data_IF_015097574529
#
_entry.id   IF_015097574529
#
_cell.length_a   1.000
_cell.length_b   1.000
_cell.length_c   1.000
_cell.angle_alpha   90.00
_cell.angle_beta   90.00
_cell.angle_gamma   90.00
#
_symmetry.space_group_name_H-M   'P 1'
#
loop_
_entity.id
_entity.type
_entity.pdbx_description
1 polymer ?
#
# COMPACT_ATOMS: atom_id res chain seq x y z
N UNK A 1 53.60 -24.21 32.73
CA UNK A 1 52.83 -23.13 33.53
C UNK A 1 52.24 -22.39 33.28
N UNK A 2 51.03 -22.25 33.49
CA UNK A 2 50.25 -22.39 34.54
C UNK A 2 48.67 -22.79 33.90
N UNK A 3 47.89 -23.67 34.45
CA UNK A 3 46.62 -24.36 33.81
C UNK A 3 45.64 -23.53 34.57
N UNK A 4 44.87 -22.82 33.66
CA UNK A 4 43.41 -22.15 34.37
C UNK A 4 42.07 -23.05 33.69
N UNK A 5 42.27 -24.60 34.31
CA UNK A 5 40.85 -24.66 35.28
C UNK A 5 39.47 -24.36 34.54
N UNK A 6 39.11 -25.07 33.83
CA UNK A 6 37.63 -24.95 33.28
C UNK A 6 36.35 -24.87 34.69
N UNK A 7 35.38 -24.35 34.65
CA UNK A 7 34.54 -24.19 35.72
C UNK A 7 33.08 -24.45 34.74
N UNK A 8 32.84 -25.40 35.73
CA UNK A 8 31.39 -25.88 35.37
C UNK A 8 30.12 -25.18 36.11
N UNK A 9 29.49 -25.19 35.01
CA UNK A 9 27.76 -24.33 35.68
C UNK A 9 26.87 -25.54 35.05
N UNK A 10 25.94 -25.51 36.32
CA UNK A 10 24.77 -26.86 36.21
C UNK A 10 23.67 -26.67 34.95
N UNK A 11 23.01 -27.42 34.62
CA UNK A 11 21.58 -27.45 34.04
C UNK A 11 20.53 -27.28 34.58
N UNK A 12 19.63 -26.42 34.80
CA UNK A 12 18.59 -25.73 35.36
C UNK A 12 17.72 -27.21 35.40
N UNK A 13 16.68 -27.13 36.79
CA UNK A 13 16.36 -28.50 36.96
C UNK A 13 14.90 -28.02 36.30
N UNK A 14 13.86 -29.61 36.33
CA UNK A 14 12.47 -29.56 35.33
C UNK A 14 12.10 -29.63 36.49
N UNK A 15 10.77 -28.21 35.95
CA UNK A 15 9.57 -27.93 36.24
C UNK A 15 8.65 -29.28 36.69
N UNK A 16 8.01 -29.18 37.96
CA UNK A 16 6.82 -30.27 38.13
C UNK A 16 5.73 -29.66 37.73
N UNK A 17 4.63 -30.23 37.09
CA UNK A 17 3.45 -29.39 37.04
C UNK A 17 2.59 -29.17 37.91
N UNK A 18 1.91 -27.96 37.91
CA UNK A 18 1.00 -27.73 38.88
C UNK A 18 -0.24 -28.58 38.98
N UNK A 19 -0.96 -28.25 40.42
CA UNK A 19 -2.08 -29.26 40.63
C UNK A 19 -3.33 -28.87 40.17
N UNK A 20 -4.33 -29.72 39.28
CA UNK A 20 -5.93 -28.78 38.71
C UNK A 20 -6.90 -28.77 40.23
N UNK A 21 -7.12 -27.19 39.62
CA UNK A 21 -8.30 -26.83 40.13
C UNK A 21 -9.57 -27.13 40.28
N UNK A 22 -10.34 -27.50 41.43
CA UNK A 22 -11.52 -28.43 40.94
C UNK A 22 -12.94 -27.65 40.75
N UNK A 23 -13.91 -28.22 40.67
CA UNK A 23 -14.80 -28.04 40.44
C UNK A 23 -15.92 -27.19 41.43
N UNK A 24 -16.70 -26.35 41.11
CA UNK A 24 -17.38 -25.50 42.09
C UNK A 24 -18.84 -25.51 41.16
N UNK A 25 -20.03 -26.25 41.59
CA UNK A 25 -21.49 -26.10 41.25
C UNK A 25 -21.62 -24.97 41.49
N UNK A 26 -22.93 -24.15 41.19
CA UNK A 26 -24.42 -23.71 41.67
C UNK A 26 -25.28 -23.91 40.28
N UNK A 27 -26.61 -23.45 40.74
CA UNK A 27 -27.75 -24.29 40.25
C UNK A 27 -28.97 -23.41 40.02
N UNK A 28 -29.51 -23.85 38.49
CA UNK A 28 -30.63 -23.15 38.52
C UNK A 28 -30.26 -21.75 37.26
N UNK A 29 -31.39 -21.48 36.45
CA UNK A 29 -32.48 -22.52 36.26
C UNK A 29 -32.73 -21.79 34.46
N UNK A 30 -33.63 -22.58 34.05
CA UNK A 30 -34.41 -22.88 32.52
C UNK A 30 -34.25 -21.90 31.67
N UNK A 31 -33.84 -21.77 30.96
CA UNK A 31 -34.55 -21.52 29.21
C UNK A 31 -34.46 -22.14 28.00
N UNK A 32 -35.61 -22.11 27.05
CA UNK A 32 -35.16 -23.52 25.73
C UNK A 32 -34.26 -22.52 24.60
N UNK A 33 -33.55 -23.25 23.59
CA UNK A 33 -32.55 -22.85 22.38
C UNK A 33 -33.29 -22.53 21.60
N UNK A 34 -33.17 -21.68 20.75
CA UNK A 34 -32.58 -21.16 19.09
C UNK A 34 -31.93 -22.01 18.73
N UNK A 35 -32.62 -22.65 17.26
CA UNK A 35 -31.42 -23.16 16.35
C UNK A 35 -30.13 -22.73 15.89
N UNK A 36 -28.94 -23.82 15.94
CA UNK A 36 -27.80 -24.09 15.23
C UNK A 36 -28.19 -24.03 13.47
N UNK A 37 -27.58 -23.01 12.57
CA UNK A 37 -27.94 -22.98 11.22
C UNK A 37 -26.93 -24.34 10.53
N UNK A 38 -27.59 -24.96 10.34
CA UNK A 38 -27.06 -26.64 9.34
C UNK A 38 -26.11 -25.95 8.38
N UNK A 39 -24.93 -26.01 7.98
CA UNK A 39 -24.31 -26.36 7.00
C UNK A 39 -25.07 -27.44 5.92
N UNK A 40 -25.09 -27.53 4.38
CA UNK A 40 -25.89 -28.13 3.28
C UNK A 40 -24.84 -28.89 2.54
N UNK A 41 -25.09 -30.14 2.53
CA UNK A 41 -24.43 -31.14 1.22
C UNK A 41 -25.35 -30.71 0.54
N UNK A 42 -25.69 -31.69 -0.83
CA UNK A 42 -25.00 -32.68 -1.44
C UNK A 42 -24.71 -32.17 -3.16
N UNK A 43 -24.44 -32.57 -4.18
CA UNK A 43 -23.98 -33.77 -4.75
C UNK A 43 -22.43 -34.09 -5.50
N UNK A 44 -21.89 -35.59 -5.52
CA UNK A 44 -21.54 -35.92 -6.79
C UNK A 44 -22.36 -36.51 -8.16
N UNK A 45 -22.16 -36.46 -9.23
CA UNK A 45 -21.07 -36.60 -9.99
C UNK A 45 -21.66 -36.62 -11.47
N UNK A 46 -20.08 -37.39 -12.38
CA UNK A 46 -19.18 -37.73 -12.74
C UNK A 46 -18.43 -37.47 -13.89
N UNK A 47 -17.58 -38.60 -14.16
CA UNK A 47 -16.12 -38.22 -14.91
C UNK A 47 -16.54 -37.35 -16.45
N UNK A 48 -14.80 -37.09 -17.11
CA UNK A 48 -14.43 -36.96 -18.39
C UNK A 48 -14.90 -37.86 -19.35
N UNK A 49 -14.50 -37.56 -20.41
CA UNK A 49 -13.65 -37.80 -21.68
C UNK A 49 -12.99 -36.44 -22.11
N UNK A 50 -11.78 -36.86 -22.47
CA UNK A 50 -10.29 -35.72 -23.60
C UNK A 50 -11.10 -35.77 -25.20
N UNK A 51 -10.50 -35.10 -25.41
CA UNK A 51 -10.08 -34.99 -27.11
C UNK A 51 -9.40 -33.59 -27.83
N UNK A 52 -8.63 -34.10 -28.53
CA UNK A 52 -7.73 -33.37 -29.30
C UNK A 52 -8.19 -33.26 -30.82
N UNK A 53 -8.09 -32.14 -31.11
CA UNK A 53 -7.99 -31.10 -32.50
C UNK A 53 -7.43 -29.68 -32.71
N UNK A 54 -6.96 -29.44 -33.61
CA UNK A 54 -5.92 -28.13 -33.93
C UNK A 54 -7.20 -27.58 -34.56
N UNK A 55 -7.15 -26.17 -34.73
CA UNK A 55 -8.32 -25.54 -35.85
C UNK A 55 -7.80 -25.19 -36.64
N UNK A 56 -9.02 -25.31 -37.64
CA UNK A 56 -8.35 -25.43 -38.97
C UNK A 56 -9.37 -24.29 -39.55
N UNK A 57 -8.72 -23.30 -40.62
CA UNK A 57 -9.91 -22.17 -41.43
C UNK A 57 -10.84 -22.66 -42.15
N UNK A 58 -12.04 -21.99 -42.20
CA UNK A 58 -12.90 -22.60 -43.02
C UNK A 58 -14.72 -22.30 -43.09
N UNK A 59 -14.98 -20.71 -43.80
CA UNK A 59 -15.86 -20.16 -44.06
C UNK A 59 -17.73 -20.40 -43.35
N UNK A 60 -18.27 -19.04 -43.27
CA UNK A 60 -19.22 -18.78 -43.21
C UNK A 60 -20.46 -19.76 -43.51
N UNK A 61 -21.50 -20.14 -42.42
CA UNK A 61 -23.31 -19.79 -42.86
C UNK A 61 -23.61 -19.15 -42.35
N UNK A 62 -25.03 -18.30 -42.98
CA UNK A 62 -25.25 -17.22 -42.32
C UNK A 62 -26.60 -18.37 -41.25
N UNK A 63 -26.87 -17.02 -40.13
CA UNK A 63 -28.19 -17.45 -39.45
C UNK A 63 -29.47 -16.68 -39.77
N UNK A 64 -30.34 -17.03 -39.45
CA UNK A 64 -31.71 -16.39 -39.81
C UNK A 64 -31.97 -14.93 -38.79
N UNK A 65 -32.42 -13.78 -38.77
CA UNK A 65 -32.62 -12.74 -38.41
C UNK A 65 -33.43 -13.02 -36.98
N UNK A 66 -32.73 -12.05 -35.88
CA UNK A 66 -33.11 -12.03 -34.46
C UNK A 66 -33.79 -10.50 -34.16
N UNK A 67 -35.02 -10.68 -32.89
CA UNK A 67 -35.72 -9.76 -32.75
C UNK A 67 -34.96 -8.29 -32.06
N UNK A 68 -35.07 -7.30 -32.41
CA UNK A 68 -34.57 -5.81 -31.66
C UNK A 68 -35.00 -5.34 -30.84
N UNK A 69 -34.30 -5.08 -29.52
CA UNK A 69 -34.31 -4.40 -28.57
C UNK A 69 -35.15 -3.01 -28.64
N UNK A 70 -35.42 -2.14 -27.67
CA UNK A 70 -35.48 -0.75 -27.89
C UNK A 70 -35.01 0.67 -28.34
N UNK A 71 -34.68 1.25 -29.08
CA UNK A 71 -33.45 1.96 -30.07
C UNK A 71 -33.09 3.19 -29.02
N UNK A 72 -31.38 3.21 -28.65
CA UNK A 72 -30.86 4.11 -28.46
C UNK A 72 -30.97 5.45 -29.16
N UNK A 73 -31.08 6.83 -28.65
CA UNK A 73 -31.34 8.05 -29.28
C UNK A 73 -30.25 8.01 -30.33
N UNK A 74 -30.35 8.64 -31.44
CA UNK A 74 -29.71 9.27 -32.74
C UNK A 74 -28.35 10.19 -31.77
N UNK A 75 -27.58 9.92 -32.62
CA UNK A 75 -26.20 10.93 -32.24
C UNK A 75 -26.70 11.90 -33.68
N UNK A 76 -27.45 13.25 -33.16
CA UNK A 76 -27.37 14.15 -34.32
C UNK A 76 -26.44 15.09 -34.17
N UNK A 77 -26.26 15.62 -35.67
CA UNK A 77 -25.06 16.15 -36.14
C UNK A 77 -24.76 18.16 -35.75
N UNK A 78 -24.56 18.01 -34.06
CA UNK A 78 -24.50 19.93 -34.18
C UNK A 78 -23.72 20.50 -34.77
N UNK A 79 -24.55 21.04 -35.79
CA UNK A 79 -23.76 22.22 -37.04
C UNK A 79 -23.31 23.30 -35.59
N UNK A 80 -21.86 23.72 -35.69
CA UNK A 80 -21.12 25.07 -34.97
C UNK A 80 -21.82 26.15 -35.12
N UNK A 81 -22.65 26.42 -34.18
CA UNK A 81 -23.18 27.66 -33.54
C UNK A 81 -22.47 28.77 -33.49
N UNK A 82 -22.03 29.86 -33.93
CA UNK A 82 -21.09 30.67 -34.23
C UNK A 82 -21.24 31.55 -33.36
N UNK A 83 -20.38 32.25 -32.85
CA UNK A 83 -20.40 33.41 -31.42
C UNK A 83 -21.26 32.90 -30.09
N UNK A 84 -20.93 32.02 -29.51
CA UNK A 84 -20.54 32.60 -28.19
C UNK A 84 -18.57 32.96 -27.66
N UNK A 85 -18.74 34.18 -28.09
CA UNK A 85 -17.42 34.83 -27.85
C UNK A 85 -17.51 35.26 -26.06
N UNK A 86 -16.45 34.77 -25.48
CA UNK A 86 -16.14 35.04 -24.00
C UNK A 86 -16.35 36.30 -24.28
N UNK A 87 -17.20 36.57 -23.01
CA UNK A 87 -17.60 38.33 -22.53
C UNK A 87 -16.18 38.97 -22.24
N UNK A 88 -15.85 40.17 -22.34
CA UNK A 88 -14.44 40.46 -21.30
C UNK A 88 -15.13 40.38 -19.91
N UNK A 89 -14.38 39.70 -19.22
CA UNK A 89 -14.80 38.85 -17.63
C UNK A 89 -14.37 40.54 -17.26
N UNK A 90 -15.15 41.50 -16.55
CA UNK A 90 -15.24 42.29 -15.98
C UNK A 90 -14.87 41.88 -14.51
N UNK A 91 -13.31 42.23 -13.77
CA UNK A 91 -12.56 41.52 -12.95
C UNK A 91 -13.37 41.68 -11.15
N UNK A 92 -14.19 40.72 -11.04
CA UNK A 92 -14.60 40.75 -9.67
C UNK A 92 -15.14 39.34 -9.76
N UNK A 93 -14.18 37.91 -9.94
CA UNK A 93 -14.06 37.00 -9.10
C UNK A 93 -13.53 37.06 -7.86
N UNK A 94 -14.23 37.36 -6.60
CA UNK A 94 -13.99 38.07 -5.64
C UNK A 94 -12.98 36.77 -5.24
N UNK A 95 -11.71 37.24 -4.46
CA UNK A 95 -10.17 36.60 -4.16
C UNK A 95 -11.19 35.91 -2.99
N UNK A 96 -10.73 34.88 -3.56
CA UNK A 96 -11.12 33.16 -2.60
C UNK A 96 -10.33 33.03 -1.78
N UNK A 97 -10.52 32.73 -0.42
CA UNK A 97 -9.15 32.78 0.30
C UNK A 97 -8.52 31.15 0.11
N UNK A 98 -7.04 31.20 0.36
CA UNK A 98 -6.22 30.06 -0.10
C UNK A 98 -6.88 28.94 0.90
N UNK A 99 -6.59 27.96 -0.41
CA UNK A 99 -7.11 26.54 -0.20
C UNK A 99 -6.23 26.19 1.47
N UNK A 100 -6.49 25.88 2.28
CA UNK A 100 -6.10 25.73 3.23
C UNK A 100 -6.91 23.76 4.03
N UNK A 101 -6.06 22.93 4.18
CA UNK A 101 -6.76 21.73 3.85
C UNK A 101 -7.62 21.50 5.54
N UNK A 102 -8.43 20.83 5.49
CA UNK A 102 -8.84 20.60 6.96
C UNK A 102 -8.18 20.04 7.95
N UNK A 103 -7.12 19.48 7.77
CA UNK A 103 -6.39 19.31 8.83
C UNK A 103 -5.11 19.87 9.52
N UNK A 104 -5.32 21.00 8.68
CA UNK A 104 -4.37 22.28 9.23
C UNK A 104 -4.88 22.45 10.38
N UNK A 105 -5.80 22.58 11.00
CA UNK A 105 -6.73 22.90 12.29
C UNK A 105 -6.19 22.11 13.40
N UNK A 106 -6.07 20.48 13.00
CA UNK A 106 -5.54 19.56 13.74
C UNK A 106 -4.21 19.64 14.39
N UNK A 107 -3.53 19.48 15.89
CA UNK A 107 -2.46 19.89 15.95
C UNK A 107 -1.32 17.73 15.42
N UNK A 108 -0.07 18.59 15.57
CA UNK A 108 0.42 16.93 15.10
C UNK A 108 0.75 16.44 16.57
N UNK A 109 0.31 14.91 16.24
CA UNK A 109 0.67 14.22 17.15
C UNK A 109 1.97 14.54 17.93
N UNK A 110 2.10 13.96 19.55
CA UNK A 110 3.49 14.40 20.26
C UNK A 110 4.25 13.34 19.90
N UNK A 111 5.46 13.62 19.54
CA UNK A 111 7.08 12.71 19.61
C UNK A 111 6.97 11.93 20.50
N UNK A 112 7.23 10.72 20.37
CA UNK A 112 7.31 9.41 21.09
C UNK A 112 8.82 9.13 21.84
N UNK A 113 9.09 9.47 23.10
CA UNK A 113 10.20 9.58 23.48
C UNK A 113 11.02 8.15 23.45
N UNK A 114 12.36 8.52 22.97
CA UNK A 114 13.52 7.72 22.45
C UNK A 114 13.09 6.84 20.84
N UNK A 115 12.04 7.07 19.94
CA UNK A 115 11.79 6.22 19.22
C UNK A 115 12.41 6.83 17.85
N UNK A 116 13.29 5.82 16.79
CA UNK A 116 14.02 6.47 15.79
C UNK A 116 12.45 6.58 14.72
N UNK A 117 13.07 8.03 13.99
CA UNK A 117 12.25 8.57 12.90
C UNK A 117 12.37 8.42 11.66
N UNK A 118 11.86 7.88 10.33
CA UNK A 118 11.91 7.77 9.36
C UNK A 118 13.16 8.43 8.69
N UNK A 119 14.54 8.10 8.12
CA UNK A 119 15.30 9.62 7.43
C UNK A 119 15.03 8.39 5.91
N UNK A 120 15.26 9.84 5.20
CA UNK A 120 14.87 9.29 3.99
C UNK A 120 15.83 10.12 3.13
N UNK A 121 16.66 9.53 2.03
CA UNK A 121 17.67 10.55 0.95
C UNK A 121 16.57 11.76 0.32
N UNK A 122 17.35 12.52 -0.18
CA UNK A 122 16.97 14.00 -0.37
C UNK A 122 15.59 14.16 -1.56
N UNK A 123 15.67 12.95 -1.98
CA UNK A 123 14.68 12.79 -3.40
C UNK A 123 13.06 11.77 -2.56
N UNK A 124 13.25 11.39 -1.39
CA UNK A 124 12.46 10.78 -0.60
C UNK A 124 11.93 9.29 -1.15
N UNK A 125 13.27 8.80 -2.50
CA UNK A 125 12.82 7.35 -3.01
C UNK A 125 13.78 6.22 -1.80
N UNK A 126 14.48 6.22 -1.22
CA UNK A 126 15.05 5.60 -0.34
C UNK A 126 15.19 6.26 0.79
N UNK A 127 15.36 4.71 1.99
CA UNK A 127 15.80 4.57 3.61
C UNK A 127 16.97 4.94 3.66
N UNK A 128 17.39 5.78 4.93
CA UNK A 128 18.66 5.86 5.15
C UNK A 128 18.39 5.26 6.92
N UNK A 129 19.15 4.36 6.72
CA UNK A 129 19.17 3.22 8.20
C UNK A 129 20.52 3.16 8.70
N UNK A 130 20.93 2.63 9.61
CA UNK A 130 21.87 1.94 10.14
C UNK A 130 22.47 0.47 9.17
N UNK A 131 23.63 0.11 9.27
CA UNK A 131 24.22 -0.82 8.40
C UNK A 131 23.53 -2.28 8.98
N UNK A 132 23.32 -2.81 8.29
CA UNK A 132 23.65 -4.11 8.58
C UNK A 132 25.18 -4.88 8.90
N UNK A 133 25.08 -5.74 9.86
CA UNK A 133 26.82 -6.72 9.75
C UNK A 133 27.64 -6.61 8.15
N UNK A 134 28.42 -6.18 8.14
CA UNK A 134 29.33 -6.12 7.00
C UNK A 134 29.16 -4.91 5.99
N UNK A 135 28.18 -4.40 6.21
CA UNK A 135 27.85 -2.71 5.39
C UNK A 135 28.08 -1.68 6.45
N UNK A 136 28.20 -0.71 5.17
CA UNK A 136 28.65 0.49 5.72
C UNK A 136 27.24 1.20 6.58
N UNK A 137 28.36 1.93 7.92
CA UNK A 137 27.82 2.30 9.05
C UNK A 137 25.94 3.07 8.86
N UNK A 138 26.04 3.02 7.95
CA UNK A 138 24.46 4.30 7.17
C UNK A 138 24.50 3.29 5.95
N UNK A 139 23.32 2.91 5.56
CA UNK A 139 23.21 2.35 3.99
C UNK A 139 21.71 3.17 3.28
N UNK A 140 21.69 2.58 2.46
CA UNK A 140 20.48 3.17 1.66
C UNK A 140 19.36 2.09 0.62
N UNK A 141 18.58 2.05 1.17
CA UNK A 141 17.26 0.59 0.50
C UNK A 141 16.45 1.44 -0.17
N UNK A 142 15.62 0.92 -1.46
CA UNK A 142 14.60 1.34 -1.83
C UNK A 142 13.51 0.76 -0.46
N UNK A 143 12.44 1.49 -0.59
CA UNK A 143 11.01 1.83 -0.12
C UNK A 143 10.24 0.44 -0.96
N UNK A 144 9.62 -0.39 0.75
CA UNK A 144 8.81 -1.58 -0.13
C UNK A 144 7.75 -1.09 -0.24
N UNK A 145 7.11 0.02 -0.21
CA UNK A 145 6.11 0.46 -1.01
C UNK A 145 6.28 1.35 -2.39
N UNK A 146 7.35 1.12 -2.77
CA UNK A 146 8.08 1.37 -4.12
C UNK A 146 7.72 0.04 -5.00
N UNK A 147 7.75 -0.68 -4.45
CA UNK A 147 7.56 -2.12 -5.25
C UNK A 147 6.46 -2.92 -5.26
N UNK A 148 5.95 -2.66 -4.29
CA UNK A 148 4.04 -2.89 -4.05
C UNK A 148 3.91 -2.22 -4.97
N UNK A 149 3.89 -1.02 -5.80
CA UNK A 149 3.44 -0.49 -6.88
C UNK A 149 3.64 -0.93 -8.58
N UNK A 150 4.49 -1.58 -8.45
CA UNK A 150 5.12 -2.27 -9.84
C UNK A 150 4.24 -2.99 -10.51
N UNK A 151 3.09 -3.42 -10.05
CA UNK A 151 1.89 -4.00 -10.13
C UNK A 151 0.55 -3.45 -10.79
N UNK A 152 0.43 -1.83 -9.80
CA UNK A 152 -0.54 -0.83 -9.90
C UNK A 152 -1.18 -0.20 -11.68
N UNK A 153 -2.33 -0.38 -11.15
CA UNK A 153 -2.93 0.58 -12.63
C UNK A 153 -2.74 1.85 -12.06
N UNK A 154 -2.38 2.68 -12.56
CA UNK A 154 -2.43 3.96 -12.37
C UNK A 154 -3.70 4.95 -13.16
N UNK A 155 -4.12 4.46 -14.21
CA UNK A 155 -4.76 5.41 -14.73
C UNK A 155 -5.51 6.30 -14.13
N UNK A 156 -6.90 5.80 -13.39
CA UNK A 156 -7.50 6.73 -12.49
C UNK A 156 -6.88 7.86 -11.56
N UNK A 157 -5.87 7.28 -11.72
CA UNK A 157 -5.06 8.28 -10.12
C UNK A 157 -4.34 9.30 -10.91
N UNK A 158 -3.78 8.90 -12.27
CA UNK A 158 -3.52 10.05 -13.05
C UNK A 158 -4.44 10.87 -13.83
N UNK A 159 -6.20 10.34 -14.09
CA UNK A 159 -7.13 11.40 -14.30
C UNK A 159 -7.23 12.44 -13.59
N UNK A 160 -7.83 11.33 -11.78
CA UNK A 160 -7.95 12.53 -11.03
C UNK A 160 -6.78 13.72 -10.39
N UNK A 161 -5.73 13.30 -11.08
CA UNK A 161 -4.53 14.18 -10.81
C UNK A 161 -4.37 15.33 -11.91
N UNK A 162 -4.82 15.49 -12.83
CA UNK A 162 -4.79 15.74 -13.97
C UNK A 162 -6.58 16.97 -14.03
N UNK A 163 -7.30 16.17 -13.56
CA UNK A 163 -8.76 17.15 -13.43
C UNK A 163 -8.44 18.26 -12.35
N UNK A 164 -7.79 17.61 -10.84
CA UNK A 164 -7.23 18.21 -9.96
C UNK A 164 -6.53 19.48 -10.15
N UNK A 165 -5.27 19.08 -11.42
CA UNK A 165 -4.42 20.24 -11.35
C UNK A 165 -5.06 21.01 -12.32
N UNK A 166 -5.99 20.89 -12.98
CA UNK A 166 -6.84 21.78 -14.18
C UNK A 166 -8.03 22.72 -13.03
N UNK A 167 -8.45 21.91 -12.46
CA UNK A 167 -9.07 22.85 -11.22
C UNK A 167 -8.68 23.60 -10.44
N UNK A 168 -7.33 23.09 -9.80
CA UNK A 168 -6.47 23.98 -8.95
C UNK A 168 -5.67 25.63 -9.80
N UNK A 169 -5.19 24.95 -11.12
CA UNK A 169 -5.07 26.29 -12.17
C UNK A 169 -6.51 27.23 -12.57
N UNK A 170 -7.04 26.82 -12.91
CA UNK A 170 -8.42 27.56 -12.58
C UNK A 170 -9.13 28.49 -11.86
N UNK A 171 -8.34 27.96 -10.30
CA UNK A 171 -9.04 28.77 -9.21
C UNK A 171 -7.75 29.38 -8.72
N UNK A 172 -6.97 28.99 -9.04
CA UNK A 172 -5.34 29.96 -8.67
C UNK A 172 -4.39 30.43 -10.14
N UNK A 173 -5.18 31.18 -10.95
CA UNK A 173 -4.19 31.11 -12.08
C UNK A 173 -2.80 32.23 -11.91
N UNK A 174 -2.79 32.96 -10.62
CA UNK A 174 -1.46 33.40 -9.81
C UNK A 174 -0.37 32.65 -9.97
N UNK A 175 -0.59 31.22 -9.88
CA UNK A 175 0.40 30.11 -9.88
C UNK A 175 0.92 30.20 -11.02
N UNK A 176 0.65 31.04 -12.34
CA UNK A 176 1.42 30.80 -13.49
C UNK A 176 2.25 32.44 -14.08
N UNK A 177 1.85 33.05 -12.83
CA UNK A 177 2.81 34.43 -13.09
C UNK A 177 4.39 34.85 -13.34
N UNK A 178 4.85 33.13 -12.69
CA UNK A 178 6.32 33.71 -12.19
C UNK A 178 6.43 32.51 -13.37
N UNK A 179 6.01 31.50 -14.72
CA UNK A 179 6.31 30.71 -15.26
C UNK A 179 6.62 31.10 -16.46
N UNK A 180 7.86 31.17 -16.80
CA UNK A 180 8.32 31.49 -18.71
C UNK A 180 8.39 30.11 -18.96
N UNK A 181 8.11 29.89 -20.33
CA UNK A 181 8.18 28.97 -20.86
C UNK A 181 9.59 28.65 -21.87
N UNK A 182 9.79 29.87 -22.54
CA UNK A 182 10.71 30.51 -23.35
C UNK A 182 10.05 30.31 -24.62
N UNK A 183 8.88 31.14 -24.91
CA UNK A 183 8.17 30.42 -25.98
C UNK A 183 7.76 28.72 -27.00
N UNK A 184 7.90 28.07 -25.75
CA UNK A 184 8.12 26.51 -26.14
C UNK A 184 6.94 26.19 -26.07
N UNK A 185 6.43 25.50 -27.66
CA UNK A 185 5.09 25.07 -28.41
C UNK A 185 4.73 23.56 -27.82
N UNK A 186 6.21 22.95 -27.91
CA UNK A 186 5.81 21.59 -27.07
C UNK A 186 6.70 21.01 -25.96
N UNK A 187 5.96 20.50 -25.28
CA UNK A 187 6.78 19.97 -24.28
C UNK A 187 7.98 19.15 -24.06
N UNK A 188 8.74 18.99 -25.48
CA UNK A 188 9.57 18.34 -25.76
C UNK A 188 10.99 19.05 -25.56
N UNK A 189 10.42 20.58 -26.06
CA UNK A 189 11.60 21.35 -26.49
C UNK A 189 11.71 22.44 -25.18
N UNK A 190 11.20 21.90 -23.99
CA UNK A 190 11.38 22.53 -22.62
C UNK A 190 12.91 21.83 -22.15
N UNK A 191 13.64 22.88 -21.33
CA UNK A 191 14.53 22.71 -20.56
C UNK A 191 14.81 22.14 -19.65
N UNK A 192 15.47 21.18 -18.92
CA UNK A 192 15.11 20.60 -17.56
C UNK A 192 14.65 21.42 -16.20
N UNK A 193 15.21 23.11 -16.15
CA UNK A 193 14.46 23.87 -15.74
C UNK A 193 12.95 24.22 -15.46
N UNK A 194 12.40 24.49 -16.61
CA UNK A 194 11.68 25.03 -17.16
C UNK A 194 10.26 23.73 -16.79
N UNK A 195 10.95 22.26 -17.30
CA UNK A 195 10.19 21.14 -16.87
C UNK A 195 9.73 20.81 -15.30
N UNK A 196 10.56 21.52 -14.82
CA UNK A 196 10.80 21.33 -12.62
C UNK A 196 10.45 22.78 -12.67
N UNK A 197 9.98 23.63 -13.18
CA UNK A 197 9.36 24.47 -12.78
C UNK A 197 7.78 24.32 -12.82
N UNK A 198 7.05 23.47 -13.99
CA UNK A 198 5.72 23.07 -14.37
C UNK A 198 5.58 21.88 -13.79
N UNK A 199 6.80 21.30 -13.28
CA UNK A 199 6.23 20.19 -12.04
C UNK A 199 5.72 20.77 -10.82
N UNK A 200 6.61 22.05 -10.47
CA UNK A 200 6.19 22.46 -9.23
C UNK A 200 4.86 23.30 -8.87
N UNK A 201 4.52 23.69 -9.66
CA UNK A 201 3.27 24.67 -10.43
C UNK A 201 2.26 23.75 -10.67
N UNK A 202 1.91 22.29 -11.02
CA UNK A 202 1.44 21.44 -11.47
C UNK A 202 1.11 21.20 -9.70
N UNK A 203 2.14 20.43 -8.91
CA UNK A 203 1.80 20.02 -7.38
C UNK A 203 0.88 20.98 -6.94
N UNK A 204 1.84 22.53 -6.55
CA UNK A 204 0.94 23.56 -5.80
C UNK A 204 -0.54 23.93 -6.85
N UNK A 205 -0.99 23.49 -7.78
CA UNK A 205 -2.47 23.72 -8.29
C UNK A 205 -3.09 22.26 -7.39
N UNK A 206 -2.48 21.32 -7.25
CA UNK A 206 -3.56 19.97 -6.88
C UNK A 206 -3.27 19.77 -5.92
N UNK A 207 -2.60 20.98 -4.78
CA UNK A 207 -2.13 20.90 -3.02
C UNK A 207 -3.14 21.91 -2.98
N UNK A 208 -3.73 22.67 -3.85
CA UNK A 208 -4.99 24.45 -3.53
C UNK A 208 -6.14 23.26 -4.09
N UNK A 209 -6.04 22.38 -4.24
CA UNK A 209 -7.54 21.72 -4.22
C UNK A 209 -7.71 20.06 -3.21
N UNK A 210 -7.25 19.83 -1.97
CA UNK A 210 -7.26 18.73 -1.75
C UNK A 210 -6.29 17.93 -1.82
N UNK A 211 -5.76 17.73 -3.40
CA UNK A 211 -4.43 16.83 -3.33
C UNK A 211 -4.25 16.09 -2.57
N UNK A 212 -3.51 16.81 -1.11
CA UNK A 212 -2.97 16.48 -0.02
C UNK A 212 -4.12 15.23 1.18
N UNK A 213 -5.10 16.26 1.23
CA UNK A 213 -5.64 15.77 2.27
C UNK A 213 -5.87 14.84 3.12
N UNK A 214 -6.40 13.47 1.99
CA UNK A 214 -6.87 12.25 2.34
C UNK A 214 -4.72 11.85 2.77
N UNK A 215 -3.57 12.01 2.64
CA UNK A 215 -2.15 11.23 3.38
C UNK A 215 -2.26 12.34 4.32
N UNK A 216 -2.69 13.87 4.41
CA UNK A 216 -2.52 14.44 5.60
C UNK A 216 -2.97 13.81 6.98
N UNK A 217 -4.36 13.46 6.44
CA UNK A 217 -5.57 13.11 7.25
C UNK A 217 -4.87 11.43 7.40
N UNK A 218 -4.01 10.69 6.92
CA UNK A 218 -3.78 9.21 7.24
C UNK A 218 -2.87 9.69 7.86
N UNK A 219 -1.62 10.14 8.24
CA UNK A 219 -0.81 10.79 8.95
C UNK A 219 -0.92 11.00 10.61
N UNK A 220 -2.11 11.90 10.70
CA UNK A 220 -2.35 12.16 11.58
C UNK A 220 -3.43 10.91 12.64
N UNK A 221 -4.09 10.24 12.02
CA UNK A 221 -4.80 8.77 12.40
C UNK A 221 -4.10 8.12 12.84
N UNK A 222 -2.79 8.07 11.92
CA UNK A 222 -1.77 7.00 12.30
C UNK A 222 -0.81 7.40 13.19
N UNK A 223 -0.09 8.55 13.47
CA UNK A 223 0.45 9.35 14.13
C UNK A 223 -0.45 9.08 15.97
N UNK A 224 -1.63 9.46 15.83
CA UNK A 224 -2.34 9.39 16.81
C UNK A 224 -2.87 7.94 17.59
N UNK A 225 -2.63 7.11 16.58
CA UNK A 225 -3.03 5.71 17.12
C UNK A 225 -1.63 5.12 17.43
N UNK A 226 -0.75 5.31 16.84
CA UNK A 226 0.41 5.44 17.71
C UNK A 226 1.29 5.94 19.20
N UNK A 227 0.55 7.54 18.86
CA UNK A 227 0.80 7.87 20.94
C UNK A 227 0.24 7.22 21.76
N UNK A 228 -1.10 7.06 21.42
CA UNK A 228 -2.18 6.49 22.16
C UNK A 228 -1.88 4.80 22.72
N UNK A 229 -0.89 4.01 21.74
CA UNK A 229 -1.06 2.25 22.09
C UNK A 229 0.46 3.01 22.97
N UNK A 230 1.60 3.58 22.27
CA UNK A 230 2.75 3.56 23.42
C UNK A 230 2.63 4.46 24.66
N UNK A 231 1.41 4.59 24.63
CA UNK A 231 1.10 4.98 26.48
C UNK A 231 1.47 6.81 26.53
N UNK A 232 2.26 7.99 25.61
CA UNK A 232 2.22 8.73 25.02
C UNK A 232 1.36 9.94 25.43
N UNK A 233 -0.12 9.63 25.46
CA UNK A 233 -1.33 10.25 25.60
C UNK A 233 -2.07 9.53 26.05
N UNK A 234 -3.59 9.13 26.89
CA UNK A 234 -4.33 8.78 26.83
C UNK A 234 -5.14 9.19 25.87
N UNK A 235 -6.25 8.46 25.58
CA UNK A 235 -7.42 8.65 24.22
C UNK A 235 -8.22 10.24 24.39
N UNK A 236 -8.67 10.52 25.57
CA UNK A 236 -9.41 11.78 26.12
C UNK A 236 -8.38 12.79 25.69
N UNK A 237 -7.07 12.49 25.66
CA UNK A 237 -5.92 14.18 24.82
C UNK A 237 -5.96 13.43 23.16
N UNK A 238 -6.64 12.49 23.14
CA UNK A 238 -6.20 13.14 21.25
C UNK A 238 -7.67 13.92 20.86
N UNK A 239 -7.02 14.55 19.76
CA UNK A 239 -8.14 15.50 19.34
C UNK A 239 -9.39 15.07 18.56
N UNK A 240 -10.73 16.27 18.59
CA UNK A 240 -12.13 15.54 18.81
C UNK A 240 -12.55 15.29 17.61
N UNK A 241 -11.49 15.95 16.46
CA UNK A 241 -11.84 15.73 15.30
C UNK A 241 -11.25 13.73 14.60
N UNK A 242 -10.50 13.53 15.76
CA UNK A 242 -9.47 12.25 15.14
C UNK A 242 -9.85 10.90 16.52
N UNK A 243 -10.95 11.65 17.74
CA UNK A 243 -11.10 10.64 18.33
C UNK A 243 -12.42 9.84 18.09
N UNK A 244 -13.22 9.95 16.92
CA UNK A 244 -14.07 9.36 16.51
C UNK A 244 -13.54 8.35 15.77
N UNK A 245 -12.66 8.43 15.11
CA UNK A 245 -11.86 7.39 13.93
C UNK A 245 -11.20 6.19 14.53
N UNK A 246 -10.37 6.23 15.82
CA UNK A 246 -9.69 5.65 16.90
C UNK A 246 -10.68 5.28 17.59
N UNK A 247 -11.91 5.31 17.98
CA UNK A 247 -13.06 4.77 18.88
C UNK A 247 -13.83 3.49 17.97
N UNK A 248 -14.24 3.75 16.38
CA UNK A 248 -14.57 2.75 15.67
C UNK A 248 -13.34 1.86 15.13
N UNK A 249 -12.30 1.92 15.14
CA UNK A 249 -11.11 1.13 15.28
C UNK A 249 -10.64 0.28 16.49
N UNK A 250 -10.89 1.12 17.72
CA UNK A 250 -10.83 0.02 18.52
C UNK A 250 -11.99 -0.59 18.63
N UNK A 251 -13.10 -0.52 18.55
CA UNK A 251 -14.50 -1.21 18.71
C UNK A 251 -14.27 -2.48 17.48
N UNK A 252 -13.85 -2.24 16.42
CA UNK A 252 -13.98 -3.06 15.49
C UNK A 252 -12.88 -4.31 15.38
N UNK A 253 -11.30 -3.56 16.32
CA UNK A 253 -10.26 -4.75 16.41
C UNK A 253 -10.43 -5.44 17.50
N UNK A 254 -11.84 -4.96 18.63
CA UNK A 254 -12.43 -5.82 20.14
C UNK A 254 -13.17 -6.91 19.35
N UNK A 255 -13.69 -6.48 18.58
CA UNK A 255 -15.21 -7.05 18.19
C UNK A 255 -14.41 -8.42 17.08
N UNK A 256 -13.50 -8.09 16.34
CA UNK A 256 -12.67 -9.96 15.85
C UNK A 256 -12.00 -10.27 16.40
N UNK A 257 -11.69 -10.20 18.25
CA UNK A 257 -10.92 -10.54 18.97
C UNK A 257 -9.12 -10.04 18.40
N UNK A 258 -9.13 -9.43 18.17
CA UNK A 258 -8.03 -8.86 17.94
C UNK A 258 -7.02 -7.58 18.92
N UNK A 259 -5.79 -8.08 19.09
CA UNK A 259 -5.31 -6.54 20.08
C UNK A 259 -4.05 -6.14 19.40
N UNK A 260 -3.38 -4.86 19.62
CA UNK A 260 -2.45 -4.44 19.60
C UNK A 260 -1.50 -4.58 20.10
N UNK A 261 -0.43 -4.66 19.85
CA UNK A 261 0.97 -5.23 19.83
C UNK A 261 1.86 -3.82 20.06
N UNK A 262 1.99 -3.61 21.48
CA UNK A 262 2.78 -2.55 22.42
C UNK A 262 4.05 -2.78 21.73
N UNK A 263 4.94 -1.35 21.33
CA UNK A 263 6.44 -1.46 20.80
C UNK A 263 6.21 -1.84 18.95
N UNK A 264 5.32 -2.52 18.89
CA UNK A 264 5.16 -2.82 17.22
C UNK A 264 3.64 -1.71 16.89
N UNK A 265 3.95 -0.83 16.53
CA UNK A 265 3.56 0.43 15.77
C UNK A 265 4.39 1.16 15.17
N UNK A 266 4.14 1.50 13.77
CA UNK A 266 4.71 1.82 12.79
C UNK A 266 6.68 1.87 12.99
N UNK A 267 7.01 0.47 12.89
CA UNK A 267 8.09 -0.14 13.57
C UNK A 267 9.25 -0.63 11.75
N UNK A 268 10.43 0.14 11.94
CA UNK A 268 10.41 -0.43 10.43
C UNK A 268 11.51 -1.36 10.30
N UNK A 269 11.55 -1.83 9.02
CA UNK A 269 12.01 -3.51 9.08
C UNK A 269 13.09 -3.54 7.35
N UNK A 270 13.58 -4.93 7.33
CA UNK A 270 14.38 -4.97 6.52
C UNK A 270 13.60 -6.63 6.09
N UNK A 271 14.02 -6.61 4.77
CA UNK A 271 13.29 -7.07 3.54
C UNK A 271 14.44 -7.90 2.89
N UNK A 272 15.02 -9.23 3.26
CA UNK A 272 16.09 -9.71 2.29
C UNK A 272 16.07 -10.14 0.67
N UNK A 273 14.89 -10.82 0.66
CA UNK A 273 14.18 -11.36 -0.55
C UNK A 273 14.54 -9.92 -1.28
N UNK A 274 13.98 -8.92 -1.17
CA UNK A 274 13.69 -7.85 -1.89
C UNK A 274 14.79 -7.00 -2.23
N UNK A 275 16.00 -6.73 -0.96
CA UNK A 275 16.82 -5.60 -0.87
C UNK A 275 15.85 -4.17 -0.11
N UNK A 276 15.41 -4.29 0.42
CA UNK A 276 14.08 -3.44 0.69
C UNK A 276 13.92 -2.89 1.88
N UNK A 277 13.64 -1.70 2.28
CA UNK A 277 13.11 -1.76 3.52
C UNK A 277 11.60 -1.13 3.84
N UNK A 278 10.68 -0.83 4.22
CA UNK A 278 9.95 -0.35 5.10
C UNK A 278 9.26 0.14 6.66
N UNK A 279 8.50 0.80 6.90
CA UNK A 279 7.90 0.74 7.86
C UNK A 279 6.31 0.17 7.89
N UNK A 280 6.06 -0.78 8.61
CA UNK A 280 4.92 -1.32 8.78
C UNK A 280 3.96 -0.84 9.91
N UNK A 281 2.47 -0.47 9.77
CA UNK A 281 1.76 0.09 10.35
C UNK A 281 1.25 -0.09 11.89
N UNK A 282 1.45 -1.87 12.22
CA UNK A 282 1.25 -2.50 13.10
C UNK A 282 1.32 -4.06 13.63
N UNK A 283 1.69 -4.52 14.15
CA UNK A 283 0.99 -5.83 14.53
C UNK A 283 -0.03 -6.40 15.47
N UNK A 284 -1.17 -6.71 15.48
CA UNK A 284 -2.00 -7.69 16.26
C UNK A 284 -1.73 -8.47 16.63
N UNK A 285 -2.37 -9.27 17.86
CA UNK A 285 -2.07 -10.63 17.99
C UNK A 285 -3.66 -10.82 18.10
N UNK A 286 -3.75 -12.19 17.17
CA UNK A 286 -4.67 -12.33 17.60
C UNK A 286 -5.53 -13.43 18.39
N UNK A 287 -6.48 -13.98 18.66
CA UNK A 287 -7.32 -14.56 20.07
C UNK A 287 -6.70 -16.12 19.83
N UNK A 288 -5.91 -16.78 19.29
CA UNK A 288 -4.79 -17.67 19.80
C UNK A 288 -3.88 -17.61 20.05
N UNK A 289 -3.10 -16.02 19.77
CA UNK A 289 -1.96 -15.86 20.50
C UNK A 289 -1.32 -14.88 19.40
N UNK A 290 -1.55 -15.56 18.00
CA UNK A 290 -0.49 -15.62 16.63
C UNK A 290 -0.63 -14.06 16.69
N UNK A 291 0.41 -13.42 15.90
CA UNK A 291 0.66 -12.44 15.61
C UNK A 291 0.94 -11.74 14.38
N UNK A 292 -0.08 -10.87 13.91
CA UNK A 292 -0.34 -10.54 12.45
C UNK A 292 0.08 -8.95 11.80
N UNK A 293 0.65 -8.99 10.21
CA UNK A 293 0.65 -7.96 10.22
C UNK A 293 -0.69 -7.03 10.05
N UNK A 294 -0.52 -5.83 10.46
CA UNK A 294 -1.50 -5.13 10.36
C UNK A 294 -1.17 -3.97 9.29
N UNK A 295 -2.64 -2.94 8.66
CA UNK A 295 -2.36 -2.09 7.99
C UNK A 295 -3.65 -1.39 8.55
N UNK A 296 -3.68 0.36 8.02
CA UNK A 296 -4.69 1.21 8.61
C UNK A 296 -4.70 1.88 7.35
N UNK A 297 -6.10 2.02 6.58
CA UNK A 297 -6.26 2.84 5.67
C UNK A 297 -7.33 4.19 5.73
N UNK A 298 -6.98 5.07 5.42
CA UNK A 298 -8.10 5.95 6.10
C UNK A 298 -8.63 6.77 4.77
N UNK A 299 -8.43 6.07 3.05
CA UNK A 299 -8.63 6.69 2.05
C UNK A 299 -10.44 6.27 2.11
N UNK A 300 -11.03 7.03 1.28
CA UNK A 300 -12.24 6.99 1.15
C UNK A 300 -12.78 5.52 0.01
N UNK A 301 -11.53 4.70 -0.77
CA UNK A 301 -11.76 3.67 -1.07
C UNK A 301 -10.51 3.35 -0.94
N UNK A 302 -10.68 1.58 -1.16
CA UNK A 302 -9.23 1.09 -1.57
C UNK A 302 -9.93 -0.14 -2.35
N UNK A 303 -10.58 -0.24 -3.25
CA UNK A 303 -10.63 -1.00 -4.38
C UNK A 303 -9.44 -1.55 -5.14
N UNK A 304 -8.45 -0.24 -5.73
CA UNK A 304 -8.03 -0.46 -6.45
C UNK A 304 -6.68 -0.57 -6.25
N UNK A 305 -6.29 -0.72 -4.65
CA UNK A 305 -5.21 -0.90 -3.74
C UNK A 305 -5.02 -2.22 -3.13
N UNK A 306 -5.72 -3.30 -3.61
CA UNK A 306 -6.02 -4.14 -2.74
C UNK A 306 -4.24 -4.89 -3.53
N UNK A 307 -3.99 -5.24 -4.25
CA UNK A 307 -2.52 -6.00 -5.43
C UNK A 307 -1.54 -5.25 -4.71
N UNK A 308 -1.54 -4.23 -4.52
CA UNK A 308 -0.49 -3.55 -4.01
C UNK A 308 0.07 -3.92 -2.28
N UNK A 309 -1.15 -3.42 -1.58
CA UNK A 309 -1.74 -3.93 -0.33
C UNK A 309 -1.47 -5.23 0.28
N UNK A 310 -1.96 -6.43 -0.92
CA UNK A 310 -1.27 -7.45 -0.48
C UNK A 310 0.39 -7.56 -0.68
N UNK A 311 0.86 -7.12 -1.58
CA UNK A 311 2.24 -7.43 -2.36
C UNK A 311 2.92 -6.54 -0.70
N UNK A 312 2.71 -5.52 -0.23
CA UNK A 312 3.22 -4.88 0.58
C UNK A 312 3.19 -5.16 2.16
N UNK A 313 2.04 -5.90 2.52
CA UNK A 313 1.97 -7.08 3.81
C UNK A 313 2.64 -8.25 3.37
N UNK A 314 2.58 -9.12 2.50
CA UNK A 314 3.50 -9.61 2.23
C UNK A 314 4.80 -9.29 2.45
N UNK A 315 5.71 -8.50 1.81
CA UNK A 315 6.76 -8.04 1.86
C UNK A 315 7.29 -7.91 3.70
N UNK A 316 6.10 -7.16 4.78
CA UNK A 316 6.47 -6.88 5.58
C UNK A 316 6.37 -7.93 6.70
N UNK A 317 5.60 -9.34 6.09
CA UNK A 317 5.91 -10.43 7.35
C UNK A 317 6.78 -11.26 6.45
N UNK A 318 7.51 -11.39 5.04
CA UNK A 318 8.82 -11.48 4.86
C UNK A 318 9.77 -11.10 5.12
N UNK A 319 10.04 -10.14 6.06
CA UNK A 319 11.21 -9.16 6.56
C UNK A 319 12.10 -10.41 7.88
N UNK A 320 12.77 -10.18 7.73
CA UNK A 320 13.83 -10.45 8.86
C UNK A 320 14.58 -10.06 9.84
N UNK A 321 14.64 -8.70 9.90
CA UNK A 321 15.22 -7.80 10.81
C UNK A 321 14.02 -6.37 10.64
N UNK A 322 13.96 -6.48 11.99
CA UNK A 322 13.50 -5.29 12.26
C UNK A 322 14.10 -4.04 13.44
N UNK A 323 14.50 -2.76 12.87
CA UNK A 323 15.19 -1.98 13.74
C UNK A 323 15.06 -1.64 14.99
N UNK A 324 15.47 -1.82 15.84
CA UNK A 324 15.43 -1.44 16.96
C UNK A 324 14.91 -0.17 17.63
N UNK A 325 14.07 -0.14 18.44
CA UNK A 325 13.35 1.20 19.05
C UNK A 325 13.91 2.64 19.04
N UNK A 326 15.52 3.23 19.01
CA UNK A 326 15.96 3.64 19.23
C UNK A 326 17.16 3.97 17.83
N UNK A 327 16.77 2.90 16.66
CA UNK A 327 17.81 2.86 15.47
C UNK A 327 19.12 2.93 15.60
N UNK A 328 19.42 2.19 16.34
CA UNK A 328 20.88 2.29 17.01
C UNK A 328 21.66 0.78 15.71
N UNK A 329 20.63 -0.10 15.65
CA UNK A 329 20.84 -1.66 14.94
C UNK A 329 19.74 -2.30 14.66
N UNK A 330 19.97 -3.26 14.42
CA UNK A 330 18.98 -4.49 13.55
C UNK A 330 19.00 -5.71 14.74
N UNK A 331 17.14 -6.01 15.07
CA UNK A 331 17.27 -6.77 15.96
C UNK A 331 16.34 -7.70 14.98
N UNK A 332 16.35 -9.52 15.34
CA UNK A 332 15.28 -10.04 14.53
C UNK A 332 13.60 -9.82 14.95
N UNK A 333 12.90 -10.03 13.60
CA UNK A 333 11.48 -9.71 13.35
C UNK A 333 10.88 -10.89 14.26
N UNK A 334 9.94 -10.87 14.99
CA UNK A 334 8.94 -11.48 15.57
C UNK A 334 8.62 -12.42 14.51
N UNK A 335 7.96 -13.91 15.07
CA UNK A 335 7.39 -15.08 13.67
C UNK A 335 6.00 -14.13 13.82
N UNK A 336 5.48 -13.75 12.43
CA UNK A 336 4.08 -13.67 12.21
C UNK A 336 3.83 -14.26 11.61
N UNK A 337 2.41 -14.48 11.30
CA UNK A 337 1.42 -15.51 10.11
C UNK A 337 1.79 -15.24 8.88
N UNK A 338 2.24 -16.11 8.15
CA UNK A 338 2.14 -15.95 6.41
C UNK A 338 1.24 -16.64 5.66
N UNK A 339 0.20 -17.20 6.64
CA UNK A 339 -1.27 -17.30 6.05
C UNK A 339 -1.99 -16.47 5.60
N UNK A 340 -2.53 -15.50 6.20
CA UNK A 340 -3.00 -14.31 6.10
C UNK A 340 -2.54 -12.84 7.43
N UNK A 341 -3.35 -11.75 6.76
CA UNK A 341 -2.71 -10.56 7.24
C UNK A 341 -4.03 -9.75 7.63
N UNK A 342 -3.95 -8.36 7.98
CA UNK A 342 -4.97 -7.94 8.19
C UNK A 342 -5.03 -6.22 7.61
N UNK A 343 -6.60 -5.87 7.56
CA UNK A 343 -6.56 -4.48 6.90
C UNK A 343 -7.63 -3.60 7.49
N UNK A 344 -7.44 -2.56 8.58
CA UNK A 344 -8.56 -1.78 9.24
C UNK A 344 -9.07 -0.73 8.00
N UNK A 345 -10.06 -0.66 7.27
CA UNK A 345 -10.80 0.35 6.61
C UNK A 345 -10.91 0.97 7.43
N UNK A 346 -10.71 2.62 7.93
CA UNK A 346 -11.22 3.01 8.49
C UNK A 346 -11.37 4.88 7.23
N UNK A 347 -12.32 4.68 7.10
CA UNK A 347 -13.08 5.90 5.94
C UNK A 347 -13.16 7.24 6.27
N UNK A 348 -12.47 8.17 5.78
CA UNK A 348 -12.59 9.37 6.33
C UNK A 348 -13.57 10.17 5.91
N UNK A 349 -14.34 9.45 4.62
CA UNK A 349 -15.11 10.82 4.15
C UNK A 349 -16.43 9.99 4.45
N UNK A 350 -16.71 8.79 5.15
CA UNK A 350 -18.08 8.80 5.02
C UNK A 350 -19.05 9.28 6.08
N UNK A 351 -20.59 9.46 5.82
CA UNK A 351 -21.18 10.10 6.72
C UNK A 351 -20.72 10.05 7.94
N UNK A 352 -20.65 8.79 8.72
CA UNK A 352 -20.45 8.81 10.05
C UNK A 352 -19.43 7.74 10.12
N UNK A 353 -18.29 7.88 10.89
CA UNK A 353 -17.08 7.09 11.03
C UNK A 353 -17.21 5.50 11.46
N UNK A 354 -16.86 5.02 10.71
CA UNK A 354 -16.78 3.29 10.84
C UNK A 354 -15.52 2.58 10.88
N UNK A 355 -15.28 1.58 11.08
CA UNK A 355 -13.88 0.65 10.39
C UNK A 355 -14.58 -0.86 10.28
N UNK A 356 -14.21 -0.95 9.30
CA UNK A 356 -14.15 -2.55 8.71
C UNK A 356 -12.58 -3.16 8.44
N UNK A 357 -12.83 -4.40 9.17
CA UNK A 357 -11.22 -5.50 9.25
C UNK A 357 -11.58 -6.33 8.28
N UNK A 358 -10.88 -6.23 7.35
CA UNK A 358 -10.76 -7.12 6.02
C UNK A 358 -9.45 -8.20 6.56
N UNK A 359 -9.36 -9.38 5.93
CA UNK A 359 -8.27 -10.49 6.08
C UNK A 359 -7.66 -10.27 4.56
N UNK A 360 -6.27 -10.29 4.43
CA UNK A 360 -5.81 -10.30 3.38
C UNK A 360 -5.12 -12.06 2.92
N UNK A 361 -4.96 -12.22 2.14
CA UNK A 361 -4.19 -13.56 1.57
C UNK A 361 -2.84 -13.38 1.53
N UNK A 362 -1.95 -14.00 2.26
CA UNK A 362 -0.03 -13.14 1.96
C UNK A 362 0.24 -14.46 1.44
N UNK A 363 -0.46 -15.95 1.18
CA UNK A 363 0.10 -16.67 -0.08
C UNK A 363 0.08 -15.62 -1.19
N UNK A 364 -1.08 -15.46 -2.07
CA UNK A 364 -1.21 -14.95 -2.70
C UNK A 364 -0.30 -13.61 -2.92
N UNK A 365 -0.74 -12.53 -1.94
CA UNK A 365 0.30 -11.48 -1.37
C UNK A 365 1.89 -11.92 -1.58
N UNK A 366 2.26 -13.10 -1.53
CA UNK A 366 4.20 -13.69 -1.96
C UNK A 366 4.31 -14.07 -3.18
N UNK A 367 3.36 -14.32 -3.53
CA UNK A 367 3.46 -15.06 -5.30
C UNK A 367 3.33 -13.67 -6.25
N UNK A 368 2.61 -12.93 -5.76
CA UNK A 368 2.26 -11.32 -6.66
C UNK A 368 3.63 -10.18 -6.53
N UNK A 369 4.28 -10.91 -4.90
CA UNK A 369 5.79 -9.73 -4.38
C UNK A 369 6.70 -10.39 -5.44
N UNK A 370 6.72 -11.82 -5.61
CA UNK A 370 8.18 -12.02 -6.63
C UNK A 370 7.73 -11.86 -7.94
N UNK A 371 6.41 -11.91 -8.32
CA UNK A 371 5.89 -11.52 -9.61
C UNK A 371 6.54 -9.48 -9.86
N UNK A 372 6.33 -9.07 -9.03
CA UNK A 372 6.44 -7.60 -9.12
C UNK A 372 8.12 -7.22 -8.66
N UNK A 373 9.00 -8.34 -8.02
CA UNK A 373 10.30 -8.64 -8.34
C UNK A 373 10.87 -8.76 -9.91
N UNK A 374 9.79 -9.52 -10.31
CA UNK A 374 10.83 -10.34 -11.85
C UNK A 374 10.10 -9.12 -12.75
N UNK A 375 8.88 -8.24 -12.92
CA UNK A 375 8.86 -7.47 -13.74
C UNK A 375 9.63 -6.09 -13.14
N UNK A 376 10.05 -6.06 -12.39
CA UNK A 376 10.92 -4.91 -11.69
C UNK A 376 12.67 -5.14 -12.82
N UNK A 377 12.73 -6.30 -12.16
CA UNK A 377 14.07 -6.90 -12.73
C UNK A 377 14.25 -6.47 -14.13
N UNK A 378 13.39 -7.44 -15.10
CA UNK A 378 13.25 -7.12 -16.48
C UNK A 378 12.66 -5.33 -17.01
N UNK A 379 12.95 -4.42 -16.22
CA UNK A 379 12.27 -3.15 -16.38
C UNK A 379 13.95 -2.01 -16.10
N UNK A 380 14.82 -3.12 -15.41
CA UNK A 380 16.01 -2.68 -14.82
C UNK A 380 17.32 -3.29 -15.74
N UNK A 381 16.49 -4.52 -16.06
CA UNK A 381 17.39 -5.02 -17.35
C UNK A 381 17.27 -4.64 -18.99
N UNK A 382 16.15 -4.08 -19.27
CA UNK A 382 15.77 -3.07 -20.47
C UNK A 382 16.48 -1.96 -19.93
N UNK A 383 16.33 -1.22 -19.23
CA UNK A 383 17.35 0.24 -18.88
C UNK A 383 18.78 0.14 -19.24
N UNK A 384 19.25 -1.12 -18.95
CA UNK A 384 20.69 -1.88 -18.96
C UNK A 384 21.24 -1.80 -20.89
N UNK A 385 19.91 -2.67 -20.83
CA UNK A 385 20.63 -2.85 -22.70
C UNK A 385 20.48 -1.82 -23.93
N UNK A 386 19.50 -1.04 -23.29
CA UNK A 386 19.52 0.31 -23.71
C UNK A 386 20.53 1.30 -23.26
N UNK A 387 20.59 1.46 -22.39
CA UNK A 387 21.97 2.53 -22.00
C UNK A 387 23.51 1.79 -22.71
N UNK A 388 23.76 0.52 -22.82
CA UNK A 388 25.00 0.18 -22.71
C UNK A 388 24.33 -1.54 -22.66
N UNK A 389 24.52 -2.04 -24.08
CA UNK A 389 24.47 -4.11 -23.76
C UNK A 389 25.96 -5.03 -22.96
N UNK A 390 26.81 -4.16 -22.75
CA UNK A 390 27.85 -4.52 -22.00
C UNK A 390 27.38 -4.63 -20.29
N UNK A 391 26.38 -3.82 -19.95
CA UNK A 391 26.21 -3.84 -18.80
C UNK A 391 25.12 -4.88 -18.23
N UNK A 392 24.55 -5.73 -18.83
CA UNK A 392 23.75 -7.12 -18.93
C UNK A 392 24.26 -7.93 -18.11
N UNK A 393 23.88 -8.56 -16.99
CA UNK A 393 23.90 -9.44 -15.98
C UNK A 393 23.87 -11.07 -16.41
N UNK A 394 24.55 -12.00 -16.20
CA UNK A 394 24.13 -13.59 -16.14
C UNK A 394 22.39 -13.70 -15.73
N UNK A 395 21.54 -14.16 -16.15
CA UNK A 395 20.53 -14.22 -15.62
C UNK A 395 19.42 -13.11 -16.27
N UNK A 396 19.91 -12.00 -16.38
CA UNK A 396 18.92 -11.13 -17.40
C UNK A 396 18.03 -11.27 -18.28
N UNK A 397 16.61 -11.04 -17.66
CA UNK A 397 15.34 -11.65 -18.82
C UNK A 397 15.32 -10.12 -19.25
N UNK A 398 15.29 -10.31 -20.75
CA UNK A 398 14.43 -9.61 -21.41
C UNK A 398 13.35 -9.48 -22.29
N UNK A 399 12.83 -8.94 -22.97
CA UNK A 399 11.70 -8.48 -23.69
C UNK A 399 12.06 -8.38 -25.10
N UNK A 400 12.97 -7.34 -24.96
CA UNK A 400 13.48 -6.83 -26.46
C UNK A 400 14.87 -6.72 -26.77
N UNK A 401 15.42 -6.62 -28.01
CA UNK A 401 16.79 -6.81 -28.13
C UNK A 401 17.02 -5.62 -29.52
N UNK A 402 18.13 -5.12 -30.02
CA UNK A 402 18.40 -3.92 -30.80
C UNK A 402 18.15 -5.39 -32.39
N UNK A 403 18.46 -4.54 -33.17
CA UNK A 403 18.25 -5.07 -34.66
C UNK A 403 19.63 -5.72 -35.24
N UNK A 404 20.28 -6.66 -34.77
CA UNK A 404 21.64 -7.22 -34.86
C UNK A 404 22.25 -7.47 -33.58
N UNK A 405 21.76 -7.64 -32.44
CA UNK A 405 21.62 -8.31 -31.01
C UNK A 405 21.82 -9.70 -30.82
N UNK A 406 22.71 -10.44 -30.37
CA UNK A 406 22.43 -11.96 -30.28
C UNK A 406 21.12 -12.33 -29.36
N UNK A 407 20.08 -12.72 -29.76
CA UNK A 407 19.10 -12.87 -29.49
C UNK A 407 18.93 -13.92 -28.35
N UNK A 408 18.60 -13.83 -26.80
CA UNK A 408 19.02 -14.76 -25.89
C UNK A 408 17.57 -15.15 -25.21
N UNK A 409 16.47 -16.14 -25.83
CA UNK A 409 15.02 -16.42 -25.78
C UNK A 409 15.65 -17.76 -24.21
N UNK A 410 14.88 -17.38 -23.53
CA UNK A 410 14.84 -18.96 -22.59
C UNK A 410 14.31 -20.09 -22.97
N UNK A 411 14.92 -21.13 -23.35
CA UNK A 411 14.47 -22.68 -23.79
C UNK A 411 13.28 -22.59 -22.78
N UNK A 412 11.73 -23.50 -24.24
CA UNK A 412 10.44 -23.07 -23.49
C UNK A 412 10.76 -23.51 -22.37
N UNK A 413 10.22 -22.63 -21.09
CA UNK A 413 9.76 -23.21 -20.17
C UNK A 413 7.79 -23.87 -20.50
N UNK A 414 8.20 -25.15 -20.17
CA UNK A 414 6.62 -25.83 -20.81
C UNK A 414 5.29 -25.08 -20.02
N UNK A 415 4.00 -25.29 -20.18
CA UNK A 415 3.42 -24.69 -19.49
C UNK A 415 2.69 -26.39 -18.91
N UNK A 416 2.75 -26.13 -17.43
CA UNK A 416 2.43 -27.34 -17.73
C UNK A 416 0.90 -27.51 -16.73
#
# INVERSE_FOLDING_TARGET
>A
MQVATVKAMSAPAALRPAPAIGVVASSGALAAPVGVPQFGSVSNHPTTPALSAAPSIGSVALAPAEIAPPSAPLIGSVAPSISQRIAPVEDLSPVRPPYEPPTASIPNPPAIPGKWVPQYTRDKKKYVVPGLEDMRQTATFIRATSHAKTLDDTTSLTDWRLRGTVLGLARNPELLDSLDVDGAEHISELNFGNKLALSGIANKAMRRVGGDDGSDFGDKVHGYLQVVLEGVITFEQVPKEIQPYLAVLFAAMRHHGLSFVQGMVERTVFIPSTGLVGTFDFLVQGANGELLIGDLKTSSSIDFSWLSIAIQLAQYANAQLILSWNGSHWEAMPPVSKVYAVVASVPKDEPSPMCRIYVVDMVLGTEMMDTATRVRNIHEAALRATSNAALLQDGDELIAWAAGDPVSLPSTRAIA
#
